data_IF_971930571839
#
_entry.id   IF_971930571839
#
_cell.length_a   1.000
_cell.length_b   1.000
_cell.length_c   1.000
_cell.angle_alpha   90.00
_cell.angle_beta   90.00
_cell.angle_gamma   90.00
#
_symmetry.space_group_name_H-M   'P 1'
#
loop_
_entity.id
_entity.type
_entity.pdbx_description
1 polymer ?
#
# COMPACT_ATOMS: atom_id res chain seq x y z
N UNK A 1 4.54 -7.26 14.21
CA UNK A 1 3.56 -6.56 13.73
C UNK A 1 2.28 -7.26 12.84
N UNK A 2 1.16 -7.35 13.96
CA UNK A 2 -0.18 -7.84 12.71
C UNK A 2 -0.50 -6.49 12.75
N UNK A 3 -0.45 -6.13 10.56
CA UNK A 3 -1.69 -5.18 10.62
C UNK A 3 -2.87 -5.31 11.09
N UNK A 4 -3.36 -3.81 11.37
CA UNK A 4 -5.41 -3.55 11.70
C UNK A 4 -5.71 -3.90 10.18
N UNK A 5 -5.02 -3.87 9.42
CA UNK A 5 -5.65 -3.68 7.77
C UNK A 5 -5.10 -4.61 6.81
N UNK A 6 -4.42 -5.53 7.17
CA UNK A 6 -3.97 -6.27 6.01
C UNK A 6 -3.68 -7.89 6.75
N UNK A 7 -3.47 -8.56 5.28
CA UNK A 7 -3.18 -9.96 5.97
C UNK A 7 -1.87 -10.24 6.72
N UNK A 8 -1.56 -11.04 7.30
CA UNK A 8 -0.35 -11.34 7.48
C UNK A 8 0.48 -12.29 6.28
N UNK A 9 1.95 -11.67 6.87
CA UNK A 9 2.73 -12.02 5.48
C UNK A 9 3.22 -13.55 5.48
N UNK A 10 3.01 -14.14 5.24
CA UNK A 10 3.43 -15.74 5.02
C UNK A 10 5.05 -16.16 5.45
N UNK A 11 4.62 -16.93 6.69
CA UNK A 11 6.41 -17.56 6.92
C UNK A 11 6.90 -17.88 6.13
N UNK A 12 6.40 -18.61 5.15
CA UNK A 12 6.99 -19.56 4.34
C UNK A 12 7.41 -19.19 2.94
N UNK A 13 7.51 -17.91 3.08
CA UNK A 13 7.74 -17.47 1.75
C UNK A 13 9.18 -16.83 1.63
N UNK A 14 10.37 -16.90 0.91
CA UNK A 14 11.77 -16.80 0.48
C UNK A 14 11.81 -15.41 1.02
N UNK A 15 13.00 -15.33 1.86
CA UNK A 15 13.37 -14.08 2.54
C UNK A 15 13.31 -13.08 1.53
N UNK A 16 13.38 -12.97 0.69
CA UNK A 16 13.61 -11.74 -0.08
C UNK A 16 12.11 -11.31 -0.25
N UNK A 17 11.77 -12.09 -1.05
CA UNK A 17 9.83 -11.78 -1.04
C UNK A 17 9.23 -11.70 0.07
N UNK A 18 9.88 -12.34 1.45
CA UNK A 18 9.30 -11.33 2.97
C UNK A 18 9.46 -10.18 3.35
N UNK A 19 10.65 -9.62 2.81
CA UNK A 19 11.59 -8.40 2.92
C UNK A 19 10.94 -7.47 2.21
N UNK A 20 10.24 -8.16 0.58
CA UNK A 20 9.82 -6.75 -0.43
C UNK A 20 8.41 -7.04 -0.14
N UNK A 21 7.65 -7.95 0.87
CA UNK A 21 6.26 -7.47 0.90
C UNK A 21 6.29 -6.99 2.60
N UNK A 22 7.51 -6.67 3.43
CA UNK A 22 7.26 -6.08 4.87
C UNK A 22 7.54 -4.55 4.10
N UNK A 23 8.46 -4.29 3.38
CA UNK A 23 8.74 -3.32 3.03
C UNK A 23 6.96 -2.45 2.30
N UNK A 24 6.25 -3.14 1.25
CA UNK A 24 5.13 -2.58 0.60
C UNK A 24 4.22 -2.82 1.85
N UNK A 25 3.84 -3.44 2.81
CA UNK A 25 3.30 -3.31 4.11
C UNK A 25 3.35 -1.90 4.95
N UNK A 26 4.55 -1.34 5.35
CA UNK A 26 4.79 -0.29 5.66
C UNK A 26 4.72 0.76 4.99
N UNK A 27 5.01 0.63 3.28
CA UNK A 27 4.29 2.18 2.92
C UNK A 27 3.11 1.72 2.88
N UNK A 28 2.18 1.36 2.57
CA UNK A 28 1.03 1.12 2.92
C UNK A 28 0.08 1.49 4.19
N UNK A 29 0.54 1.33 5.20
CA UNK A 29 0.15 1.15 6.34
C UNK A 29 0.66 3.28 6.66
N UNK A 30 1.80 3.39 6.27
CA UNK A 30 2.31 5.40 6.35
C UNK A 30 1.20 5.37 5.64
N UNK A 31 0.77 5.12 4.40
CA UNK A 31 -0.33 5.80 3.29
C UNK A 31 -1.99 6.02 4.16
N UNK A 32 -2.02 5.15 4.78
CA UNK A 32 -3.45 4.95 5.33
C UNK A 32 -3.39 5.80 6.77
N UNK A 33 -1.94 5.48 7.19
CA UNK A 33 -1.90 6.88 8.54
C UNK A 33 -1.97 8.28 8.38
N UNK A 34 -1.43 8.26 6.85
CA UNK A 34 -1.10 10.16 6.14
C UNK A 34 -2.79 10.32 5.84
N UNK A 35 -3.14 9.70 4.84
CA UNK A 35 -5.12 9.72 4.58
C UNK A 35 -5.83 9.94 6.14
N UNK A 36 -5.46 9.01 6.92
CA UNK A 36 -6.47 9.14 8.23
C UNK A 36 -5.97 10.72 8.46
N UNK A 37 -4.96 10.90 8.85
CA UNK A 37 -4.96 12.15 9.61
C UNK A 37 -5.73 13.32 9.06
N UNK A 38 -6.78 12.93 7.83
CA UNK A 38 -7.41 13.81 7.31
C UNK A 38 -9.04 13.50 7.28
N UNK A 39 -9.44 12.56 8.60
CA UNK A 39 -10.27 12.43 9.16
C UNK A 39 -11.25 11.63 8.70
N UNK A 40 -10.63 11.05 7.66
CA UNK A 40 -11.56 10.21 6.49
C UNK A 40 -10.44 8.49 6.65
N UNK A 41 -11.09 7.68 7.68
CA UNK A 41 -10.58 6.30 7.37
C UNK A 41 -11.00 5.80 5.88
N UNK A 42 -9.61 4.25 6.36
CA UNK A 42 -9.73 3.87 4.55
C UNK A 42 -10.64 3.26 4.36
N UNK A 43 -11.15 3.37 3.02
CA UNK A 43 -12.08 2.60 2.55
C UNK A 43 -12.00 1.11 1.86
N UNK A 44 -13.00 0.04 2.29
CA UNK A 44 -12.38 -1.40 1.77
C UNK A 44 -11.62 -1.35 0.38
N UNK A 45 -12.36 -0.87 -0.11
CA UNK A 45 -11.95 -1.10 -1.79
C UNK A 45 -10.18 -0.24 -2.16
N UNK A 46 -9.72 0.18 -1.31
CA UNK A 46 -8.46 0.80 -1.05
C UNK A 46 -7.28 -0.47 -0.44
N UNK A 47 -8.33 -1.06 0.83
CA UNK A 47 -7.22 -1.71 1.49
C UNK A 47 -7.17 -2.87 0.72
N UNK A 48 -8.13 -3.20 -0.10
CA UNK A 48 -8.28 -4.42 -0.73
C UNK A 48 -6.89 -4.34 -2.52
N UNK A 49 -6.93 -3.32 -3.10
CA UNK A 49 -5.71 -3.06 -3.59
C UNK A 49 -4.45 -2.67 -3.06
N UNK A 50 -4.11 -2.00 -1.91
CA UNK A 50 -3.20 -2.34 -1.30
C UNK A 50 -2.90 -3.41 -0.59
N UNK A 51 -3.57 -4.52 -0.80
CA UNK A 51 -3.39 -5.98 0.00
C UNK A 51 -2.61 -6.83 -1.39
N UNK A 52 -3.20 -6.15 -2.79
CA UNK A 52 -2.48 -6.39 -3.73
C UNK A 52 -1.55 -5.94 -4.15
N UNK A 53 -0.77 -5.02 -3.86
CA UNK A 53 0.14 -4.44 -3.92
C UNK A 53 1.02 -5.06 -2.60
N UNK A 54 0.84 -5.20 -1.62
CA UNK A 54 1.44 -5.92 -0.50
C UNK A 54 2.05 -7.31 -1.28
N UNK A 55 1.17 -8.35 -1.44
CA UNK A 55 1.36 -9.25 -2.32
C UNK A 55 2.42 -9.48 -3.60
N UNK A 56 2.54 -8.40 -4.20
CA UNK A 56 3.26 -8.02 -5.31
C UNK A 56 2.35 -8.32 -6.92
N UNK A 57 0.76 -8.15 -6.64
CA UNK A 57 0.29 -8.87 -7.53
C UNK A 57 0.47 -7.30 -9.12
N UNK A 58 0.31 -6.02 -8.37
CA UNK A 58 0.07 -4.79 -8.64
C UNK A 58 1.19 -3.98 -7.80
N UNK A 59 1.75 -3.18 -8.73
CA UNK A 59 2.90 -2.08 -8.55
C UNK A 59 1.66 -0.90 -7.71
N UNK A 60 2.00 -0.12 -6.90
CA UNK A 60 1.18 1.50 -6.67
C UNK A 60 1.29 2.15 -7.97
N UNK A 61 2.14 2.26 -8.73
CA UNK A 61 1.81 3.09 -10.12
C UNK A 61 0.58 2.42 -10.69
N UNK A 62 0.62 1.21 -10.80
CA UNK A 62 -0.80 0.51 -11.50
C UNK A 62 -1.81 0.54 -11.01
N UNK A 63 -2.17 0.89 -9.05
CA UNK A 63 -3.26 1.09 -9.02
C UNK A 63 -3.75 2.42 -8.40
N UNK A 64 -2.43 3.38 -8.74
CA UNK A 64 -2.95 4.62 -8.86
C UNK A 64 -3.61 4.97 -10.82
N UNK A 65 -3.38 3.87 -11.29
CA UNK A 65 -3.98 4.02 -13.08
C UNK A 65 -5.30 3.07 -13.05
N UNK A 66 -5.68 2.58 -12.27
CA UNK A 66 -6.66 1.44 -12.09
C UNK A 66 -8.28 2.03 -12.46
N UNK A 67 -8.45 1.99 -13.82
CA UNK A 67 -9.65 2.80 -14.72
C UNK A 67 -11.43 2.50 -14.15
N UNK A 68 -11.34 1.08 -12.85
CA UNK A 68 -12.39 1.56 -12.53
C UNK A 68 -12.82 1.15 -10.56
N UNK A 69 -11.86 2.07 -10.59
CA UNK A 69 -11.50 2.82 -9.11
C UNK A 69 -10.94 3.80 -9.16
N UNK A 70 -11.92 4.64 -9.71
CA UNK A 70 -11.54 5.98 -9.99
C UNK A 70 -11.43 7.08 -8.23
N UNK A 71 -12.09 6.39 -6.98
CA UNK A 71 -12.47 6.62 -5.69
C UNK A 71 -10.75 6.53 -5.04
N UNK A 72 -10.02 5.27 -5.41
CA UNK A 72 -9.04 4.65 -4.63
C UNK A 72 -8.12 5.44 -5.94
N UNK A 73 -7.80 6.10 -6.86
CA UNK A 73 -6.65 6.87 -7.48
C UNK A 73 -6.93 8.37 -6.83
N UNK A 74 -7.74 8.82 -6.67
CA UNK A 74 -7.79 10.01 -5.83
C UNK A 74 -7.11 9.60 -4.15
N UNK A 75 -7.14 9.01 -3.49
CA UNK A 75 -6.70 8.38 -2.18
C UNK A 75 -5.47 9.21 -1.92
N UNK A 76 -5.35 9.86 -1.17
CA UNK A 76 -4.40 10.82 0.07
C UNK A 76 -3.46 9.57 0.37
N UNK A 77 -3.54 8.55 0.14
CA UNK A 77 -3.12 7.75 0.59
C UNK A 77 -2.17 6.81 -0.71
N UNK A 78 -2.73 6.86 -1.77
CA UNK A 78 -2.23 6.35 -2.67
C UNK A 78 -0.62 7.29 -3.16
N UNK A 79 -1.22 9.03 -3.11
CA UNK A 79 -0.67 9.95 -3.60
C UNK A 79 1.07 9.84 -2.23
N UNK A 80 0.26 9.43 -1.00
CA UNK A 80 1.69 9.77 -0.20
C UNK A 80 2.36 8.36 -0.38
N UNK A 81 2.61 7.47 -0.93
CA UNK A 81 2.99 5.99 -0.81
C UNK A 81 3.85 6.28 -2.07
N UNK A 82 3.25 6.83 -3.49
CA UNK A 82 3.86 7.16 -4.40
C UNK A 82 5.24 7.96 -4.49
N UNK A 83 4.94 8.92 -3.50
CA UNK A 83 5.81 10.43 -2.98
C UNK A 83 7.03 9.44 -2.07
N UNK A 84 6.88 8.48 -1.16
CA UNK A 84 7.55 7.96 -0.38
C UNK A 84 8.56 7.46 -1.68
N UNK A 85 8.28 6.14 -2.43
CA UNK A 85 8.95 5.27 -3.41
C UNK A 85 9.62 6.11 -4.31
N UNK A 86 8.98 7.59 -4.54
CA UNK A 86 10.20 8.40 -5.51
C UNK A 86 11.53 8.90 -4.50
N UNK A 87 11.12 9.14 -3.21
CA UNK A 87 12.11 9.50 -2.61
C UNK A 87 12.85 8.41 -2.36
N UNK A 88 12.48 7.47 -1.95
CA UNK A 88 13.25 6.54 -1.53
C UNK A 88 14.19 5.69 -2.40
N UNK A 89 13.96 5.89 -3.84
CA UNK A 89 14.44 5.45 -5.11
C UNK A 89 15.60 6.63 -6.13
N UNK A 90 15.83 7.71 -5.20
CA UNK A 90 16.36 8.71 -5.23
C UNK A 90 17.63 9.29 -4.36
N UNK A 91 17.93 8.19 -3.42
CA UNK A 91 18.79 8.35 -2.48
C UNK A 91 19.47 6.77 -2.84
#
# INVERSE_FOLDING_TARGET
>A
MESPHFKPIPADLPEAEAAARLKRQRHAEWGIAVASMGGTGPKPELLHELQRYIDGELTIQQIAQLPYSPEVQKSPAIQAILTRERLSSAA
#
